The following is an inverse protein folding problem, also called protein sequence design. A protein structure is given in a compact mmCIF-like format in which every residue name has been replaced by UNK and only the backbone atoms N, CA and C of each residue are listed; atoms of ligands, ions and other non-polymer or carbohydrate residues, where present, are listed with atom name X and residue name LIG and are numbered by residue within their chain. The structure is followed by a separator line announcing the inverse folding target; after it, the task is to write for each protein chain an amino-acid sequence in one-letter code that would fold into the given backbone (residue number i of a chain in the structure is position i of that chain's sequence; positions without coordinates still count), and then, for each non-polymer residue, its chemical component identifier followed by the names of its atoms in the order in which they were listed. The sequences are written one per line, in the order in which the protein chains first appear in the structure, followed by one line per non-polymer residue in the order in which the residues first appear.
data_IF_727041794991
#
_entry.id   IF_727041794991
#
_cell.length_a   1.000
_cell.length_b   1.000
_cell.length_c   1.000
_cell.angle_alpha   90.00
_cell.angle_beta   90.00
_cell.angle_gamma   90.00
#
_symmetry.space_group_name_H-M   'P 1'
#
loop_
_entity.id
_entity.type
_entity.pdbx_description
1 polymer ?
#
# COMPACT_ATOMS: atom_id res chain seq x y z
N UNK A 1 -9.04 9.44 7.65
CA UNK A 1 -9.92 8.65 8.27
C UNK A 1 -11.34 8.41 7.46
N UNK A 2 -11.61 7.47 7.30
CA UNK A 2 -13.47 7.53 6.60
C UNK A 2 -13.73 6.80 7.76
N UNK A 3 -14.83 7.53 8.42
CA UNK A 3 -15.70 6.56 9.48
C UNK A 3 -15.05 6.48 10.26
N UNK A 4 -14.61 5.02 10.44
CA UNK A 4 -13.88 3.94 11.24
C UNK A 4 -12.41 3.47 10.80
N UNK A 5 -12.32 4.13 9.65
CA UNK A 5 -11.19 3.20 8.92
C UNK A 5 -10.51 3.68 8.83
N UNK A 6 -8.76 3.31 9.17
CA UNK A 6 -7.65 4.65 8.73
C UNK A 6 -6.81 3.76 7.54
N UNK A 7 -6.86 4.92 6.56
CA UNK A 7 -5.93 4.62 5.31
C UNK A 7 -4.45 5.32 5.91
N UNK A 8 -3.39 4.42 5.53
CA UNK A 8 -2.05 5.03 5.47
C UNK A 8 -2.11 5.35 3.84
N UNK A 9 -2.33 6.99 3.35
CA UNK A 9 -2.21 7.40 1.68
C UNK A 9 -1.11 7.17 1.42
N UNK A 10 0.34 7.55 2.34
CA UNK A 10 1.17 8.22 1.56
C UNK A 10 2.44 7.73 2.81
N UNK A 11 3.74 6.78 2.84
CA UNK A 11 4.68 6.99 3.39
C UNK A 11 6.13 7.01 2.86
N UNK A 12 6.84 7.77 2.98
CA UNK A 12 8.08 7.92 2.32
C UNK A 12 9.45 8.39 3.49
N UNK A 13 10.31 7.69 2.82
CA UNK A 13 12.07 7.99 4.40
C UNK A 13 13.15 8.23 3.04
N UNK A 14 13.34 9.48 3.08
CA UNK A 14 14.44 9.90 2.27
C UNK A 14 15.71 8.41 2.49
N UNK A 15 16.53 8.46 0.96
CA UNK A 15 17.20 7.47 0.64
C UNK A 15 18.25 7.39 1.98
N UNK A 16 18.66 8.31 2.12
CA UNK A 16 19.85 8.56 2.81
C UNK A 16 19.29 8.08 4.78
N UNK A 17 17.95 7.91 4.66
CA UNK A 17 17.72 7.59 6.33
C UNK A 17 16.90 6.29 6.29
N UNK A 18 17.03 5.91 5.12
CA UNK A 18 16.15 4.46 5.03
C UNK A 18 17.04 3.40 5.65
N UNK A 19 16.66 2.05 6.48
CA UNK A 19 16.74 1.43 7.69
C UNK A 19 17.54 1.47 8.89
N UNK A 20 16.84 2.82 8.98
CA UNK A 20 16.95 3.86 10.49
C UNK A 20 16.16 3.11 10.92
N UNK A 21 14.75 2.70 11.04
CA UNK A 21 13.80 2.17 11.67
C UNK A 21 12.47 3.56 11.26
N UNK A 22 13.19 4.55 10.76
CA UNK A 22 11.99 6.11 11.10
C UNK A 22 10.92 5.31 10.44
N UNK A 23 10.71 4.18 9.25
CA UNK A 23 9.27 4.31 8.68
C UNK A 23 8.12 2.95 9.44
N UNK A 24 9.05 2.27 10.49
CA UNK A 24 8.54 1.56 11.92
C UNK A 24 8.20 2.38 12.66
N UNK A 25 8.56 3.66 12.79
CA UNK A 25 8.19 4.40 14.11
C UNK A 25 7.08 5.08 13.88
N UNK A 26 6.79 5.34 12.19
CA UNK A 26 5.59 6.28 12.00
C UNK A 26 4.84 5.42 11.65
N UNK A 27 5.15 4.05 11.14
CA UNK A 27 3.80 3.13 10.83
C UNK A 27 3.01 2.53 12.43
N UNK A 28 4.14 2.76 13.37
CA UNK A 28 3.62 2.19 14.73
C UNK A 28 2.31 3.18 15.25
N UNK A 29 2.84 4.64 14.88
CA UNK A 29 1.60 5.34 14.89
C UNK A 29 0.90 5.69 14.45
N UNK A 30 0.55 5.09 12.92
CA UNK A 30 -0.74 4.99 11.99
C UNK A 30 -1.73 3.29 13.20
N UNK A 31 -0.88 2.87 13.25
CA UNK A 31 -1.62 1.41 13.75
C UNK A 31 -2.21 2.33 15.34
N UNK A 32 -1.44 2.57 15.86
CA UNK A 32 -2.39 3.13 17.23
C UNK A 32 -3.86 3.92 17.04
N UNK A 33 -3.02 4.74 15.72
CA UNK A 33 -4.39 5.55 15.10
C UNK A 33 -5.61 4.64 14.74
N UNK A 34 -5.42 3.51 14.36
CA UNK A 34 -6.39 3.11 13.93
C UNK A 34 -7.13 2.14 15.41
N UNK A 35 -6.65 1.47 16.09
CA UNK A 35 -7.11 1.20 17.61
C UNK A 35 -7.68 2.64 18.49
N UNK A 36 -7.10 3.78 18.11
CA UNK A 36 -7.83 4.72 18.83
C UNK A 36 -9.34 5.43 17.90
N UNK A 37 -9.27 5.20 16.30
CA UNK A 37 -10.79 5.41 16.16
C UNK A 37 -11.35 3.81 16.00
N UNK A 38 -11.62 2.62 16.57
CA UNK A 38 -11.77 1.43 16.64
C UNK A 38 -11.72 0.61 15.68
N UNK A 39 -10.57 0.52 14.52
CA UNK A 39 -10.62 -0.34 14.14
C UNK A 39 -9.19 -1.07 14.16
N UNK A 40 -9.33 -2.61 13.76
CA UNK A 40 -8.30 -3.46 14.26
C UNK A 40 -6.98 -2.74 12.93
N UNK A 41 -7.12 -2.42 12.29
CA UNK A 41 -5.96 -2.46 11.16
C UNK A 41 -6.03 -1.00 10.51
N UNK A 42 -4.68 -0.98 9.41
CA UNK A 42 -4.65 0.11 8.69
C UNK A 42 -4.72 -0.23 7.30
N UNK A 43 -5.34 0.38 6.30
CA UNK A 43 -5.63 0.19 4.88
C UNK A 43 -4.44 0.35 3.89
N UNK A 44 -3.59 -0.13 3.15
CA UNK A 44 -2.53 0.38 2.27
C UNK A 44 -2.61 0.68 0.97
N UNK A 45 -2.79 1.32 -0.32
CA UNK A 45 -2.85 1.12 -1.41
C UNK A 45 -1.05 0.94 -1.75
N UNK A 46 -0.83 -0.13 -2.37
CA UNK A 46 0.25 -0.32 -2.80
C UNK A 46 0.93 -0.88 -4.25
N UNK A 47 1.33 0.28 -4.86
CA UNK A 47 1.53 -0.80 -6.21
C UNK A 47 2.44 -1.86 -6.52
N UNK A 48 1.74 -2.78 -7.36
CA UNK A 48 2.46 -4.34 -6.84
C UNK A 48 3.87 -4.11 -7.27
N UNK A 49 4.33 -3.49 -8.19
CA UNK A 49 5.93 -3.62 -8.62
C UNK A 49 6.57 -2.73 -7.19
N UNK A 50 5.85 -2.46 -6.07
CA UNK A 50 6.71 -1.49 -4.99
C UNK A 50 7.36 -2.73 -4.22
N UNK A 51 8.18 -3.64 -4.49
CA UNK A 51 8.53 -5.01 -3.96
C UNK A 51 9.09 -4.70 -2.17
N UNK A 52 9.75 -3.10 -1.86
CA UNK A 52 10.21 -2.55 -0.24
C UNK A 52 9.04 -2.63 0.27
N UNK A 53 8.27 -1.83 -0.06
CA UNK A 53 7.16 -1.72 0.56
C UNK A 53 6.13 -3.17 1.07
N UNK A 54 5.65 -3.86 -0.02
CA UNK A 54 5.07 -5.04 0.14
C UNK A 54 6.25 -5.85 1.11
N UNK A 55 7.46 -5.96 1.11
CA UNK A 55 8.22 -6.35 2.14
C UNK A 55 8.09 -6.07 3.73
N UNK A 56 8.07 -4.76 3.60
CA UNK A 56 8.22 -3.93 5.37
C UNK A 56 6.54 -4.34 5.47
N UNK A 57 5.23 -4.19 4.44
CA UNK A 57 4.29 -4.23 5.47
C UNK A 57 4.02 -5.57 5.67
N UNK A 58 4.86 -6.70 5.10
CA UNK A 58 4.72 -8.13 5.26
C UNK A 58 5.36 -8.61 6.88
N UNK A 59 6.61 -7.89 7.19
CA UNK A 59 6.91 -7.41 8.51
C UNK A 59 5.92 -7.44 9.83
N UNK A 60 5.31 -6.69 9.25
CA UNK A 60 4.09 -6.16 10.25
C UNK A 60 2.64 -6.90 10.47
N UNK A 61 2.76 -8.67 9.66
CA UNK A 61 1.82 -9.41 9.80
C UNK A 61 0.48 -8.77 8.40
N UNK A 62 0.75 -7.42 7.33
CA UNK A 62 0.29 -7.11 6.71
C UNK A 62 0.17 -8.63 5.26
N UNK A 63 -1.18 -8.62 5.12
CA UNK A 63 -0.91 -9.41 3.34
C UNK A 63 -1.43 -9.31 2.74
N UNK A 64 -2.09 -9.27 1.56
CA UNK A 64 -2.64 -8.80 0.47
C UNK A 64 -4.46 -8.88 0.61
N UNK A 65 -5.00 -8.04 0.40
CA UNK A 65 -6.41 -7.84 0.20
C UNK A 65 -6.68 -7.85 -0.85
N UNK A 66 -7.37 -8.68 -1.56
CA UNK A 66 -7.79 -8.87 -3.09
C UNK A 66 -8.73 -7.56 -3.66
N UNK A 67 -7.36 -6.33 -4.14
CA UNK A 67 -8.44 -5.46 -4.87
C UNK A 67 -7.29 -5.47 -6.10
N UNK A 68 -8.29 -5.32 -7.46
CA UNK A 68 -7.98 -4.37 -8.46
C UNK A 68 -8.52 -3.40 -8.81
N UNK A 69 -7.40 -2.41 -8.50
CA UNK A 69 -7.83 -0.69 -9.34
C UNK A 69 -8.40 -0.72 -10.39
N UNK A 70 -9.37 -0.31 -10.77
CA UNK A 70 -9.43 -0.22 -12.78
C UNK A 70 -9.89 1.53 -13.08
N UNK A 71 -9.14 2.10 -14.17
CA UNK A 71 -9.51 3.31 -14.64
C UNK A 71 -9.91 3.27 -16.16
N UNK A 72 -10.42 4.29 -16.37
CA UNK A 72 -9.80 4.39 -17.94
C UNK A 72 -8.46 4.64 -18.09
N UNK A 73 -7.75 4.56 -19.77
CA UNK A 73 -6.44 5.32 -19.94
C UNK A 73 -6.62 6.48 -19.90
N UNK A 74 -5.27 7.27 -19.21
CA UNK A 74 -5.32 8.31 -19.85
C UNK A 74 -4.84 8.64 -21.48
N UNK A 75 -5.21 9.99 -21.84
CA UNK A 75 -4.59 10.43 -23.06
C UNK A 75 -3.38 10.14 -23.25
N UNK A 76 -2.78 9.80 -24.59
CA UNK A 76 -1.46 9.30 -24.66
C UNK A 76 -1.07 8.41 -23.38
N UNK A 77 -1.46 7.71 -23.11
CA UNK A 77 -0.98 6.45 -22.04
C UNK A 77 -0.49 5.17 -22.79
N UNK A 78 0.65 4.87 -22.42
CA UNK A 78 1.19 3.84 -22.91
C UNK A 78 1.40 2.87 -21.79
N UNK A 79 0.59 1.64 -21.79
CA UNK A 79 0.66 0.48 -20.85
C UNK A 79 1.65 -0.75 -21.43
N UNK A 80 2.94 -0.89 -21.05
CA UNK A 80 3.60 -1.45 -21.80
C UNK A 80 4.23 -2.84 -21.42
N UNK A 81 3.14 -3.22 -19.91
CA UNK A 81 2.84 -4.39 -19.25
C UNK A 81 1.88 -5.60 -19.23
N UNK A 82 1.93 -6.15 -18.77
CA UNK A 82 0.39 -7.18 -18.46
C UNK A 82 0.97 -7.70 -17.47
N UNK A 83 -0.55 -8.13 -16.15
CA UNK A 83 0.08 -8.80 -15.44
C UNK A 83 -1.65 -9.65 -15.98
N UNK A 84 -1.26 -11.06 -15.24
CA UNK A 84 -2.50 -12.03 -15.40
C UNK A 84 -3.10 -12.83 -13.79
N UNK A 85 -4.40 -12.29 -13.75
CA UNK A 85 -5.00 -12.47 -12.60
C UNK A 85 -5.82 -13.47 -12.40
N UNK A 86 -5.77 -14.88 -12.34
CA UNK A 86 -6.78 -15.51 -12.81
C UNK A 86 -6.91 -15.55 -14.42
N UNK A 87 -7.85 -15.44 -14.68
CA UNK A 87 -8.20 -15.72 -16.24
C UNK A 87 -8.01 -14.38 -16.81
N UNK A 88 -8.04 -13.68 -15.67
CA UNK A 88 -7.98 -12.46 -16.81
C UNK A 88 -6.61 -11.00 -16.88
N UNK A 89 -6.04 -11.43 -18.05
CA UNK A 89 -5.12 -9.98 -17.79
C UNK A 89 -5.65 -8.54 -18.27
N UNK A 90 -4.44 -8.13 -17.36
CA UNK A 90 -4.62 -6.34 -16.67
C UNK A 90 -3.64 -6.13 -17.76
N UNK A 91 -3.54 -5.10 -18.62
CA UNK A 91 -2.31 -4.15 -18.77
C UNK A 91 -1.92 -2.76 -17.98
N UNK A 92 -0.95 -2.77 -17.85
CA UNK A 92 -0.52 -2.10 -16.58
C UNK A 92 0.81 -1.25 -17.50
#
# INVERSE_FOLDING_TARGET
VDDDTVWLESIYVVPAMRRMGLATELFRTVEELAVVCGGDTVYNYVHPNNHPMIAFLKRYGYDVLNLIEVRKAYKDENLADTVQVGEHPFRY
#
